data_IF_089810176361
#
_entry.id   IF_089810176361
#
_cell.length_a   1.000
_cell.length_b   1.000
_cell.length_c   1.000
_cell.angle_alpha   90.00
_cell.angle_beta   90.00
_cell.angle_gamma   90.00
#
_symmetry.space_group_name_H-M   'P 1'
#
loop_
_entity.id
_entity.type
_entity.pdbx_description
1 polymer ?
#
# COMPACT_ATOMS: atom_id res chain seq x y z
N UNK A 1 -0.81 15.20 -4.64
CA UNK A 1 -2.02 15.65 -4.47
C UNK A 1 -2.82 16.24 -3.51
N UNK A 2 -2.27 16.05 -2.35
CA UNK A 2 -2.68 17.24 -0.89
C UNK A 2 -1.86 18.16 -0.97
N UNK A 3 -0.81 18.39 -1.41
CA UNK A 3 0.16 19.59 -1.81
C UNK A 3 -0.41 20.24 -2.94
N UNK A 4 -0.88 19.83 -3.72
CA UNK A 4 -1.59 20.06 -4.56
C UNK A 4 -2.97 21.06 -4.45
N UNK A 5 -3.91 20.49 -3.78
CA UNK A 5 -5.04 20.42 -3.07
C UNK A 5 -4.56 22.01 -2.03
N UNK A 6 -3.82 21.52 -1.07
CA UNK A 6 -2.84 22.80 -0.36
C UNK A 6 -2.83 24.09 -0.72
N UNK A 7 -1.46 23.66 -2.11
CA UNK A 7 -1.24 24.88 -3.43
C UNK A 7 -2.52 25.31 -3.71
N UNK A 8 -3.76 25.04 -4.26
CA UNK A 8 -4.81 25.03 -4.35
C UNK A 8 -5.40 26.35 -3.67
N UNK A 9 -5.72 25.83 -2.40
CA UNK A 9 -6.25 26.41 -1.46
C UNK A 9 -5.57 28.00 -0.81
N UNK A 10 -4.20 27.60 -0.52
CA UNK A 10 -3.25 28.65 -0.87
C UNK A 10 -3.20 29.96 -2.07
N UNK A 11 -3.20 29.50 -2.80
CA UNK A 11 -3.61 30.50 -4.42
C UNK A 11 -4.33 31.30 -4.23
N UNK A 12 -5.99 30.34 -4.20
CA UNK A 12 -7.31 30.90 -4.43
C UNK A 12 -7.33 32.17 -2.74
N UNK A 13 -6.61 31.84 -1.95
CA UNK A 13 -7.61 32.49 -1.14
C UNK A 13 -8.57 31.74 0.20
N UNK A 14 -8.89 30.99 -0.73
CA UNK A 14 -10.51 30.62 -0.08
C UNK A 14 -10.08 29.23 0.16
N UNK A 15 -10.30 29.06 1.60
CA UNK A 15 -10.38 28.40 2.69
C UNK A 15 -11.76 27.78 3.13
N UNK A 16 -12.48 28.41 2.35
CA UNK A 16 -14.18 28.04 2.64
C UNK A 16 -14.68 27.30 1.72
N UNK A 17 -13.99 26.50 0.90
CA UNK A 17 -13.80 25.26 -0.23
C UNK A 17 -13.62 24.00 0.79
N UNK A 18 -15.35 23.57 0.86
CA UNK A 18 -14.91 21.90 1.35
C UNK A 18 -14.70 21.03 0.74
N UNK A 19 -13.05 20.39 0.78
CA UNK A 19 -12.74 19.32 -0.04
C UNK A 19 -13.36 17.86 0.81
N UNK A 20 -13.38 17.07 -0.21
CA UNK A 20 -14.28 16.16 0.18
C UNK A 20 -13.14 15.13 -0.56
N UNK A 21 -12.94 13.84 0.61
CA UNK A 21 -11.21 13.32 0.19
C UNK A 21 -12.47 11.72 -0.17
N UNK A 22 -11.70 10.86 -1.03
CA UNK A 22 -12.43 9.23 -1.35
C UNK A 22 -11.98 8.72 -0.24
N UNK A 23 -12.05 7.74 -0.29
CA UNK A 23 -11.95 6.47 1.05
C UNK A 23 -10.16 5.96 0.43
N UNK A 24 -10.49 6.01 -0.97
CA UNK A 24 -8.72 5.71 -1.29
C UNK A 24 -7.73 6.84 -0.45
N UNK A 25 -8.10 7.72 -1.10
CA UNK A 25 -6.95 9.30 -0.85
C UNK A 25 -7.10 9.18 0.84
N UNK A 26 -8.57 9.08 1.59
CA UNK A 26 -8.34 8.79 3.16
C UNK A 26 -7.32 8.00 3.72
N UNK A 27 -7.56 6.53 3.26
CA UNK A 27 -6.48 5.66 3.55
C UNK A 27 -5.10 5.86 3.03
N UNK A 28 -4.95 6.58 2.21
CA UNK A 28 -3.13 6.70 1.28
C UNK A 28 -2.77 7.67 2.66
N UNK A 29 -3.69 9.11 3.14
CA UNK A 29 -3.39 9.70 4.33
C UNK A 29 -3.19 8.92 5.91
N UNK A 30 -3.90 8.45 6.18
CA UNK A 30 -3.67 7.78 7.40
C UNK A 30 -2.20 6.95 7.28
N UNK A 31 -2.38 6.32 6.12
CA UNK A 31 -0.87 5.32 6.19
C UNK A 31 0.39 6.02 6.13
N UNK A 32 0.28 7.40 5.27
CA UNK A 32 1.73 7.95 5.12
C UNK A 32 1.88 8.95 6.27
N UNK A 33 1.01 9.72 6.84
CA UNK A 33 0.95 10.16 8.43
C UNK A 33 0.56 9.28 9.56
N UNK A 34 1.20 7.82 9.20
CA UNK A 34 0.79 6.81 10.09
C UNK A 34 -0.04 7.19 11.54
N UNK A 35 -1.25 8.00 10.81
CA UNK A 35 -2.57 7.83 12.09
C UNK A 35 -2.85 6.70 12.63
N UNK A 36 -3.45 6.71 13.60
CA UNK A 36 -4.46 5.40 14.24
C UNK A 36 -5.89 5.86 14.52
N UNK A 37 -6.87 4.75 14.14
CA UNK A 37 -7.98 4.91 13.75
C UNK A 37 -8.76 5.96 15.40
N UNK A 38 -7.71 6.26 16.48
CA UNK A 38 -8.04 7.44 16.62
C UNK A 38 -8.10 8.99 16.24
N UNK A 39 -6.80 8.97 16.27
CA UNK A 39 -6.37 10.34 15.42
C UNK A 39 -7.32 11.01 14.23
N UNK A 40 -7.54 9.58 13.38
CA UNK A 40 -8.62 9.83 12.26
C UNK A 40 -9.71 10.12 12.29
N UNK A 41 -10.13 9.93 13.25
CA UNK A 41 -11.90 10.47 14.19
C UNK A 41 -11.51 11.62 14.82
N UNK A 42 -10.17 11.76 15.36
CA UNK A 42 -9.88 13.50 16.19
C UNK A 42 -10.18 14.51 14.42
N UNK A 43 -9.31 13.48 13.61
CA UNK A 43 -8.96 15.12 12.65
C UNK A 43 -10.62 14.98 11.67
N UNK A 44 -11.26 13.99 12.02
CA UNK A 44 -12.68 13.93 10.85
C UNK A 44 -13.42 14.78 12.29
N UNK A 45 -13.33 15.11 13.33
CA UNK A 45 -14.54 16.11 14.11
C UNK A 45 -13.69 17.47 14.25
N UNK A 46 -12.80 17.72 13.85
CA UNK A 46 -11.96 18.69 13.95
C UNK A 46 -11.74 19.32 12.56
N UNK A 47 -12.07 18.55 11.56
CA UNK A 47 -11.84 19.34 9.69
C UNK A 47 -13.00 18.91 9.10
N UNK A 48 -14.36 18.75 10.04
CA UNK A 48 -15.16 17.89 8.63
C UNK A 48 -15.95 19.03 8.21
N UNK A 49 -15.74 20.58 8.61
CA UNK A 49 -16.64 21.84 8.14
C UNK A 49 -15.53 22.03 6.51
N UNK A 50 -14.00 21.77 6.62
CA UNK A 50 -13.51 21.99 5.61
C UNK A 50 -12.72 21.04 4.65
N UNK A 51 -12.79 19.62 5.64
CA UNK A 51 -12.23 18.55 4.82
C UNK A 51 -13.29 17.30 5.12
N UNK A 52 -14.05 16.74 4.35
CA UNK A 52 -14.77 15.71 4.46
C UNK A 52 -14.23 14.58 4.24
N UNK A 53 -13.78 13.69 5.43
CA UNK A 53 -12.79 12.60 5.83
C UNK A 53 -14.23 11.33 5.42
N UNK A 54 -13.94 10.17 4.78
CA UNK A 54 -14.42 9.38 5.06
C UNK A 54 -15.06 8.56 6.30
N UNK A 55 -16.24 7.78 6.45
CA UNK A 55 -16.42 7.11 8.04
C UNK A 55 -15.66 5.93 8.12
N UNK A 56 -15.19 5.60 8.98
CA UNK A 56 -14.21 4.70 9.79
C UNK A 56 -14.37 3.56 9.49
N UNK A 57 -15.88 3.25 9.14
CA UNK A 57 -16.62 1.75 8.46
C UNK A 57 -16.08 1.82 7.22
N UNK A 58 -16.16 2.43 6.59
CA UNK A 58 -16.24 2.67 4.84
C UNK A 58 -14.28 2.32 4.34
N UNK A 59 -13.77 3.04 5.34
CA UNK A 59 -12.39 2.74 5.48
C UNK A 59 -11.79 1.81 6.19
N UNK A 60 -12.80 0.82 7.18
CA UNK A 60 -12.19 -0.33 7.07
C UNK A 60 -12.22 -1.42 6.24
N UNK A 61 -14.01 -1.23 5.53
CA UNK A 61 -14.39 -2.29 4.59
C UNK A 61 -13.24 -2.13 3.37
N UNK A 62 -12.65 -0.92 3.01
CA UNK A 62 -12.01 -0.51 1.52
C UNK A 62 -10.67 -1.07 1.99
N UNK A 63 -10.05 -1.11 3.49
CA UNK A 63 -8.53 -1.45 3.37
C UNK A 63 -8.84 -3.13 3.45
N UNK A 64 -9.96 -4.02 4.09
CA UNK A 64 -10.15 -5.14 4.02
C UNK A 64 -9.90 -5.55 2.42
N UNK A 65 -10.55 -4.41 1.17
CA UNK A 65 -10.76 -5.23 -0.09
C UNK A 65 -9.17 -5.35 -0.46
N UNK A 66 -7.70 -4.54 0.55
CA UNK A 66 -6.36 -3.94 -0.18
C UNK A 66 -5.94 -5.46 0.30
N UNK A 67 -6.25 -5.98 1.40
CA UNK A 67 -5.77 -7.35 2.29
C UNK A 67 -5.71 -8.94 1.17
N UNK A 68 -4.52 -9.15 1.33
CA UNK A 68 -4.22 -10.41 0.95
C UNK A 68 -5.55 -11.75 1.67
N UNK A 69 -6.03 -12.57 1.21
CA UNK A 69 -6.78 -13.68 1.77
C UNK A 69 -5.76 -14.52 2.45
N UNK A 70 -6.10 -14.39 4.04
CA UNK A 70 -4.82 -15.25 5.35
C UNK A 70 -5.59 -16.22 6.01
N UNK A 71 -4.64 -17.13 6.09
CA UNK A 71 -5.22 -18.15 6.73
C UNK A 71 -4.62 -18.56 8.33
N UNK A 72 -4.94 -18.76 9.45
CA UNK A 72 -3.67 -19.31 10.61
C UNK A 72 -3.04 -20.60 10.02
N UNK A 73 -1.59 -20.64 10.37
CA UNK A 73 -0.71 -21.34 9.97
C UNK A 73 -1.22 -23.20 10.59
N UNK A 74 -1.15 -23.76 10.01
CA UNK A 74 -1.37 -25.26 10.51
C UNK A 74 -0.89 -25.58 12.18
N UNK A 75 0.35 -24.94 12.74
CA UNK A 75 1.01 -25.41 13.95
C UNK A 75 0.52 -23.40 14.77
N UNK A 76 -0.41 -22.86 14.74
CA UNK A 76 -0.66 -21.90 15.30
C UNK A 76 0.26 -20.54 15.61
N UNK A 77 1.35 -21.10 15.07
CA UNK A 77 2.24 -19.71 15.21
C UNK A 77 2.17 -18.70 14.53
N UNK A 78 0.96 -18.40 13.52
CA UNK A 78 1.45 -17.29 12.90
C UNK A 78 -0.08 -17.26 11.57
N UNK A 79 0.06 -16.55 10.83
CA UNK A 79 -0.72 -16.28 9.24
C UNK A 79 0.11 -16.66 7.98
N UNK A 80 -0.53 -17.28 7.07
CA UNK A 80 -0.23 -17.89 5.87
C UNK A 80 -0.80 -17.18 4.85
N UNK A 81 -0.90 -16.86 4.33
CA UNK A 81 -1.01 -15.87 2.97
C UNK A 81 -2.01 -17.41 2.25
N UNK A 82 -3.03 -17.36 1.72
CA UNK A 82 -3.86 -18.61 0.77
C UNK A 82 -3.03 -18.75 -0.14
N UNK A 83 -2.93 -17.85 -1.88
CA UNK A 83 -2.62 -17.73 -2.70
C UNK A 83 -1.74 -17.18 -2.90
N UNK A 84 -0.52 -16.85 -3.14
CA UNK A 84 0.64 -15.77 -3.81
C UNK A 84 0.04 -15.30 -5.06
N UNK A 85 -0.64 -16.36 -6.60
CA UNK A 85 -1.34 -16.42 -7.34
C UNK A 85 -2.50 -14.99 -7.42
N UNK A 86 -3.62 -14.93 -6.03
CA UNK A 86 -4.13 -13.62 -6.16
C UNK A 86 -3.50 -12.81 -5.58
N UNK A 87 -2.86 -12.92 -5.04
CA UNK A 87 -2.25 -11.72 -4.45
C UNK A 87 -1.69 -11.09 -5.48
N UNK A 88 -1.29 -11.73 -6.33
CA UNK A 88 -0.43 -10.98 -7.78
C UNK A 88 -1.50 -10.20 -8.42
N UNK A 89 -2.56 -11.41 -9.01
CA UNK A 89 -3.77 -10.88 -9.88
C UNK A 89 -4.48 -9.61 -8.87
N UNK A 90 -4.59 -9.38 -7.83
CA UNK A 90 -5.16 -8.25 -6.90
C UNK A 90 -4.07 -6.65 -7.50
N UNK A 91 -2.79 -7.27 -7.40
CA UNK A 91 -1.79 -6.16 -7.27
C UNK A 91 -1.80 -5.47 -8.85
N UNK A 92 -2.38 -6.72 -10.05
CA UNK A 92 -2.24 -6.23 -11.56
C UNK A 92 -3.15 -5.62 -11.45
N UNK A 93 -4.24 -6.22 -11.19
CA UNK A 93 -5.86 -5.73 -11.59
C UNK A 93 -5.83 -4.15 -10.82
N UNK A 94 -5.54 -3.61 -9.97
CA UNK A 94 -5.53 -2.35 -8.85
C UNK A 94 -4.28 -1.21 -9.74
N UNK A 95 -3.02 -1.90 -10.44
CA UNK A 95 -2.37 -1.05 -11.39
C UNK A 95 -2.83 -0.69 -12.76
N UNK A 96 -3.44 -2.02 -12.84
CA UNK A 96 -4.70 -1.73 -14.19
C UNK A 96 -5.46 -0.58 -14.33
N UNK A 97 -6.41 -0.44 -12.99
CA UNK A 97 -7.36 0.20 -12.96
C UNK A 97 -6.78 1.99 -12.41
N UNK A 98 -5.31 1.77 -11.74
CA UNK A 98 -4.66 2.95 -11.79
C UNK A 98 -4.16 3.69 -13.59
N UNK A 99 -3.97 2.58 -13.93
CA UNK A 99 -3.32 2.99 -15.47
C UNK A 99 -4.92 3.75 -16.23
N UNK A 100 -5.75 2.91 -16.00
CA UNK A 100 -7.00 3.57 -17.04
C UNK A 100 -7.52 4.69 -16.32
N UNK A 101 -7.35 4.73 -15.15
CA UNK A 101 -7.46 6.37 -14.45
C UNK A 101 -7.06 7.39 -15.25
N UNK A 102 -5.25 6.84 -15.51
CA UNK A 102 -4.65 7.73 -16.60
C UNK A 102 -5.02 7.95 -17.97
N UNK A 103 -6.24 7.16 -18.39
CA UNK A 103 -6.31 7.12 -19.85
C UNK A 103 -5.68 6.34 -20.69
N UNK A 104 -4.95 5.26 -20.45
CA UNK A 104 -3.69 4.55 -20.72
C UNK A 104 -4.68 3.55 -21.53
N UNK A 105 -4.43 3.35 -22.57
CA UNK A 105 -4.99 2.03 -23.59
C UNK A 105 -4.17 0.90 -22.85
N UNK A 106 -5.01 0.21 -22.10
CA UNK A 106 -4.67 -1.31 -21.62
C UNK A 106 -5.11 -2.71 -22.36
N UNK A 107 -3.65 -2.99 -22.68
CA UNK A 107 -3.75 -4.50 -23.59
C UNK A 107 -4.63 -5.28 -23.22
N UNK A 108 -4.77 -6.55 -23.80
CA UNK A 108 -5.98 -7.44 -22.70
C UNK A 108 -5.02 -8.42 -22.36
N UNK A 109 -3.50 -8.62 -23.02
CA UNK A 109 -2.35 -9.50 -22.29
C UNK A 109 -1.55 -9.07 -21.79
N UNK A 110 -1.13 -9.48 -20.60
CA UNK A 110 0.42 -8.62 -19.98
C UNK A 110 1.41 -9.41 -19.45
N UNK A 111 2.46 -9.23 -19.56
CA UNK A 111 3.42 -9.41 -18.71
C UNK A 111 3.63 -9.08 -17.44
N UNK A 112 3.96 -9.58 -16.40
CA UNK A 112 4.14 -8.88 -15.38
C UNK A 112 6.03 -9.54 -14.94
N UNK A 113 6.83 -8.39 -14.66
CA UNK A 113 8.07 -8.71 -13.95
C UNK A 113 8.04 -8.41 -12.35
N UNK A 114 8.81 -9.65 -11.54
CA UNK A 114 8.45 -9.60 -10.01
C UNK A 114 9.89 -9.63 -9.32
N UNK A 115 9.86 -9.18 -8.37
CA UNK A 115 11.11 -9.70 -7.35
C UNK A 115 10.39 -9.70 -6.17
N UNK A 116 11.11 -11.08 -5.70
CA UNK A 116 11.02 -11.91 -4.36
C UNK A 116 11.82 -11.92 -4.01
N UNK A 117 12.05 -11.72 -2.04
CA UNK A 117 12.90 -11.85 -0.84
C UNK A 117 12.08 -12.50 -0.20
N UNK A 118 13.05 -12.61 0.98
CA UNK A 118 12.76 -13.29 2.15
C UNK A 118 13.59 -12.52 3.45
N UNK A 119 13.09 -12.42 4.37
CA UNK A 119 14.13 -11.54 5.37
C UNK A 119 13.67 -12.03 6.74
N UNK A 120 14.15 -12.26 7.62
CA UNK A 120 14.27 -12.44 8.70
C UNK A 120 14.78 -11.58 9.89
N UNK A 121 13.18 -11.02 11.07
CA UNK A 121 13.67 -10.15 12.43
C UNK A 121 13.29 -10.75 13.62
N UNK A 122 14.94 -11.11 14.26
CA UNK A 122 14.56 -11.07 15.79
C UNK A 122 14.36 -9.88 16.38
N UNK A 123 13.86 -10.64 17.58
CA UNK A 123 13.95 -9.83 18.96
C UNK A 123 12.97 -8.70 19.06
N UNK A 124 11.80 -9.06 18.45
CA UNK A 124 10.46 -8.58 18.38
C UNK A 124 9.86 -8.36 20.06
N UNK A 125 9.09 -7.68 20.01
CA UNK A 125 8.19 -7.52 21.53
C UNK A 125 7.57 -8.84 21.67
N UNK A 126 7.84 -9.07 22.76
CA UNK A 126 6.45 -10.57 22.91
C UNK A 126 5.20 -9.54 23.85
N UNK A 127 4.15 -10.38 23.00
CA UNK A 127 2.79 -10.08 23.96
C UNK A 127 2.77 -10.70 24.99
N UNK A 128 2.62 -10.02 26.29
CA UNK A 128 2.27 -10.79 27.33
C UNK A 128 0.75 -11.19 27.51
N UNK A 129 0.48 -12.61 27.57
CA UNK A 129 -0.66 -12.35 27.46
C UNK A 129 -0.86 -14.04 28.55
N UNK A 130 -2.03 -14.36 29.09
CA UNK A 130 -2.22 -15.48 29.92
C UNK A 130 -2.02 -16.58 29.15
N UNK A 131 -1.93 -16.86 27.92
CA UNK A 131 -2.50 -17.59 26.93
C UNK A 131 -1.32 -17.75 26.21
N UNK A 132 -0.09 -16.53 26.19
CA UNK A 132 1.25 -16.60 25.46
C UNK A 132 2.66 -17.42 26.04
N UNK A 133 2.92 -18.55 25.57
CA UNK A 133 4.38 -19.33 26.32
C UNK A 133 5.28 -18.65 25.13
N UNK A 134 5.56 -18.16 24.60
CA UNK A 134 6.61 -17.84 23.42
C UNK A 134 7.93 -16.96 24.78
N UNK A 135 8.82 -18.00 24.71
CA UNK A 135 9.91 -17.23 24.63
C UNK A 135 10.86 -15.77 24.31
N UNK A 136 10.23 -16.23 22.89
CA UNK A 136 11.06 -15.17 21.86
C UNK A 136 10.04 -15.29 20.86
N UNK A 137 9.92 -13.60 19.79
CA UNK A 137 9.10 -13.48 18.95
C UNK A 137 10.02 -13.01 18.07
N UNK A 138 10.37 -13.78 16.55
CA UNK A 138 10.88 -13.53 15.53
C UNK A 138 9.78 -13.58 14.30
N UNK A 139 10.05 -12.65 13.53
CA UNK A 139 9.01 -12.27 12.60
C UNK A 139 9.95 -12.89 11.14
N UNK A 140 9.34 -14.30 10.48
CA UNK A 140 9.97 -14.00 9.52
C UNK A 140 8.93 -13.83 8.13
N UNK A 141 9.74 -12.82 6.68
CA UNK A 141 8.57 -12.38 6.42
C UNK A 141 9.20 -12.89 4.59
N UNK A 142 8.05 -12.99 4.08
CA UNK A 142 8.21 -13.59 2.42
C UNK A 142 7.15 -12.24 1.56
N UNK A 143 8.45 -11.40 1.21
CA UNK A 143 8.27 -10.02 0.36
C UNK A 143 8.43 -10.45 -1.47
N UNK A 144 6.82 -9.82 -2.15
CA UNK A 144 6.84 -9.69 -3.34
C UNK A 144 6.85 -8.50 -3.82
N UNK A 145 6.84 -7.98 -4.96
CA UNK A 145 6.98 -6.95 -5.36
C UNK A 145 7.03 -6.32 -6.87
N UNK A 146 5.97 -5.85 -7.21
CA UNK A 146 6.06 -5.96 -9.26
C UNK A 146 6.55 -4.60 -9.33
N UNK A 147 7.73 -5.03 -10.46
CA UNK A 147 8.56 -4.20 -10.82
C UNK A 147 8.37 -3.57 -12.65
N UNK A 148 7.37 -4.26 -13.00
CA UNK A 148 6.73 -3.74 -14.64
C UNK A 148 5.41 -4.66 -14.63
N UNK A 149 4.84 -3.92 -15.64
CA UNK A 149 3.86 -4.29 -16.52
C UNK A 149 4.37 -4.10 -18.30
N UNK A 150 4.37 -5.26 -19.00
CA UNK A 150 4.82 -5.00 -20.36
C UNK A 150 3.55 -5.60 -21.32
N UNK A 151 2.71 -4.67 -22.24
CA UNK A 151 2.42 -5.65 -23.60
C UNK A 151 2.74 -6.48 -24.31
N UNK A 152 2.17 -7.96 -24.28
CA UNK A 152 2.95 -9.23 -24.88
C UNK A 152 2.77 -8.38 -26.44
N UNK A 153 2.25 -7.73 -26.73
CA UNK A 153 2.17 -7.69 -28.17
C UNK A 153 2.47 -5.78 -28.88
N UNK A 154 3.13 -5.44 -27.87
CA UNK A 154 4.32 -4.34 -28.37
C UNK A 154 5.32 -4.16 -28.18
N UNK A 155 5.71 -5.06 -27.29
CA UNK A 155 6.40 -4.96 -25.85
C UNK A 155 7.18 -3.54 -25.06
N UNK A 156 5.55 -2.80 -25.52
CA UNK A 156 5.84 -1.47 -24.43
C UNK A 156 5.57 -2.16 -22.99
N UNK A 157 6.17 -0.98 -22.04
CA UNK A 157 5.92 -1.20 -20.78
C UNK A 157 4.48 -0.03 -20.31
N UNK A 158 3.41 -0.55 -20.14
CA UNK A 158 2.63 0.47 -19.43
C UNK A 158 2.98 0.58 -18.27
N UNK A 159 3.36 -0.07 -17.41
CA UNK A 159 3.56 0.70 -16.04
C UNK A 159 5.12 -0.36 -15.45
N UNK A 160 5.65 1.01 -14.46
CA UNK A 160 6.73 0.39 -14.44
C UNK A 160 6.85 1.21 -12.69
N UNK A 161 7.11 0.31 -11.48
CA UNK A 161 7.93 0.60 -10.28
C UNK A 161 9.07 1.34 -10.17
N UNK A 162 8.46 2.69 -10.20
CA UNK A 162 9.99 3.69 -9.95
C UNK A 162 10.69 3.64 -8.90
N UNK A 163 9.89 3.57 -7.68
CA UNK A 163 10.69 3.54 -6.34
C UNK A 163 11.58 1.58 -6.73
N UNK A 164 11.02 0.68 -7.10
CA UNK A 164 12.10 -0.50 -7.09
C UNK A 164 13.14 -0.38 -8.38
N UNK A 165 12.83 0.75 -9.31
CA UNK A 165 14.06 0.98 -9.98
C UNK A 165 15.26 1.90 -9.75
N UNK A 166 14.83 2.93 -8.82
CA UNK A 166 15.85 3.49 -8.32
C UNK A 166 17.17 2.85 -7.65
N UNK A 167 16.79 1.82 -7.04
CA UNK A 167 17.99 0.69 -6.70
C UNK A 167 18.80 0.15 -7.66
N UNK A 168 19.75 1.23 -8.02
CA UNK A 168 21.04 0.44 -8.71
C UNK A 168 21.65 -0.42 -7.47
N UNK A 169 21.84 -1.48 -7.63
CA UNK A 169 22.61 -2.35 -6.79
C UNK A 169 23.59 -1.44 -5.58
N UNK A 170 23.65 -2.10 -4.50
CA UNK A 170 24.39 -1.12 -3.67
C UNK A 170 26.16 -1.80 -3.91
N UNK A 171 26.28 -3.15 -5.08
CA UNK A 171 27.38 -3.10 -5.62
C UNK A 171 28.16 -2.14 -6.50
N UNK A 172 27.52 -1.36 -6.88
CA UNK A 172 27.76 -0.26 -7.69
C UNK A 172 28.40 1.08 -6.94
N UNK A 173 27.70 1.17 -5.83
CA UNK A 173 28.46 2.27 -4.68
C UNK A 173 29.84 1.78 -4.52
N UNK A 174 29.93 1.01 -4.32
CA UNK A 174 31.54 0.75 -3.55
C UNK A 174 32.83 0.66 -4.72
N UNK A 175 32.66 0.74 -6.07
CA UNK A 175 33.12 0.59 -7.17
C UNK A 175 34.00 2.21 -7.46
N UNK A 176 33.26 3.10 -6.79
CA UNK A 176 33.93 4.70 -7.11
C UNK A 176 34.15 5.38 -6.02
N UNK A 177 35.07 4.49 -5.04
CA UNK A 177 35.57 5.35 -4.08
C UNK A 177 37.41 4.68 -4.22
#
# INVERSE_FOLDING_TARGET
>A
MLAAVGQTMEASGDFTATVKLSVDETIAIQSYLDLSKHDLRFLKAILDDKVHVSNTTDILHAKKCLRPNVTECRDCRGITIKSRRDIIIRTVQRLIDVAKGQEKQIPQTLLYKEKTGHDGAGTMSIYHSPKNLQRESNIFSKLFTLLSLTSTLTDNVIWKNEAGARRKSTTERWNSV
#
